data_IF_530440770234
#
_entry.id   IF_530440770234
#
_cell.length_a   1.000
_cell.length_b   1.000
_cell.length_c   1.000
_cell.angle_alpha   90.00
_cell.angle_beta   90.00
_cell.angle_gamma   90.00
#
_symmetry.space_group_name_H-M   'P 1'
#
loop_
_entity.id
_entity.type
_entity.pdbx_description
1 polymer ?
#
# COMPACT_ATOMS: atom_id res chain seq x y z
N UNK A 1 -79.69 5.71 -25.58
CA UNK A 1 -79.60 6.81 -26.76
C UNK A 1 -78.55 7.82 -26.24
N UNK A 2 -77.56 8.10 -27.16
CA UNK A 2 -76.55 9.18 -27.93
C UNK A 2 -76.43 10.09 -26.55
N UNK A 3 -75.25 10.14 -26.34
CA UNK A 3 -73.52 10.42 -27.33
C UNK A 3 -72.35 10.57 -26.43
N UNK A 4 -71.25 10.57 -27.22
CA UNK A 4 -69.94 10.64 -26.96
C UNK A 4 -69.61 11.47 -26.93
N UNK A 5 -68.67 12.61 -25.69
CA UNK A 5 -67.69 13.12 -25.72
C UNK A 5 -66.01 12.56 -25.16
N UNK A 6 -65.17 12.05 -25.80
CA UNK A 6 -63.96 12.77 -26.56
C UNK A 6 -62.97 13.23 -25.59
N UNK A 7 -62.40 12.68 -24.77
CA UNK A 7 -60.64 12.41 -25.45
C UNK A 7 -59.84 13.99 -26.11
N UNK A 8 -58.88 13.87 -24.44
CA UNK A 8 -57.61 14.21 -24.77
C UNK A 8 -56.53 14.08 -23.78
N UNK A 9 -55.97 12.80 -23.60
CA UNK A 9 -54.86 12.72 -22.84
C UNK A 9 -53.60 12.97 -23.48
N UNK A 10 -52.85 14.11 -23.43
CA UNK A 10 -51.28 14.15 -23.95
C UNK A 10 -50.28 13.26 -23.44
N UNK A 11 -50.08 12.86 -23.90
CA UNK A 11 -49.16 11.62 -23.61
C UNK A 11 -47.91 12.68 -24.08
N UNK A 12 -47.03 13.23 -23.02
CA UNK A 12 -46.03 13.75 -23.36
C UNK A 12 -44.93 12.85 -23.23
N UNK A 13 -44.67 12.18 -24.18
CA UNK A 13 -43.59 10.86 -24.32
C UNK A 13 -42.06 11.47 -23.79
N UNK A 14 -41.48 12.16 -23.32
CA UNK A 14 -40.00 12.83 -23.44
C UNK A 14 -39.28 11.85 -23.28
N UNK A 15 -38.77 11.59 -24.72
CA UNK A 15 -37.13 10.90 -24.67
C UNK A 15 -36.11 11.88 -24.10
N UNK A 16 -36.41 11.25 -22.67
CA UNK A 16 -34.88 11.47 -22.23
C UNK A 16 -33.57 10.37 -22.86
N UNK A 17 -32.59 10.84 -23.34
CA UNK A 17 -31.71 10.02 -24.03
C UNK A 17 -30.73 10.28 -22.40
N UNK A 18 -29.83 8.94 -22.81
CA UNK A 18 -29.02 8.59 -21.39
C UNK A 18 -28.30 10.24 -21.81
N UNK A 19 -27.68 10.82 -21.20
CA UNK A 19 -26.93 11.98 -21.26
C UNK A 19 -25.99 10.73 -20.60
N UNK A 20 -24.28 9.97 -21.33
CA UNK A 20 -23.77 9.64 -20.81
C UNK A 20 -22.78 10.43 -20.01
N UNK A 21 -23.35 10.09 -18.13
CA UNK A 21 -22.75 10.78 -17.61
C UNK A 21 -21.17 10.47 -17.12
N UNK A 22 -20.14 10.84 -17.95
CA UNK A 22 -19.35 11.30 -17.68
C UNK A 22 -18.74 11.84 -16.45
N UNK A 23 -18.98 11.30 -15.19
CA UNK A 23 -18.83 11.42 -14.09
C UNK A 23 -17.27 11.85 -13.31
N UNK A 24 -16.82 13.29 -13.67
CA UNK A 24 -15.75 13.44 -13.61
C UNK A 24 -15.07 13.19 -12.32
N UNK A 25 -14.53 12.45 -11.62
CA UNK A 25 -13.61 11.99 -10.58
C UNK A 25 -13.24 13.08 -9.78
N UNK A 26 -13.42 13.14 -8.74
CA UNK A 26 -12.84 14.33 -7.86
C UNK A 26 -11.67 14.75 -7.91
N UNK A 27 -11.03 15.33 -7.59
CA UNK A 27 -9.79 16.10 -7.88
C UNK A 27 -8.29 15.28 -7.05
N UNK A 28 -8.49 15.17 -5.80
CA UNK A 28 -8.09 13.96 -4.96
C UNK A 28 -7.93 12.43 -5.60
N UNK A 29 -9.08 12.22 -6.14
CA UNK A 29 -8.95 10.36 -7.03
C UNK A 29 -8.38 10.86 -8.06
N UNK A 30 -8.63 11.61 -8.76
CA UNK A 30 -7.81 12.12 -10.09
C UNK A 30 -5.89 12.53 -9.79
N UNK A 31 -5.72 12.87 -8.69
CA UNK A 31 -4.07 12.98 -8.52
C UNK A 31 -3.61 11.80 -7.79
N UNK A 32 -4.41 10.80 -7.22
CA UNK A 32 -4.15 9.54 -6.91
C UNK A 32 -3.88 8.95 -7.88
N UNK A 33 -4.86 8.85 -9.00
CA UNK A 33 -4.64 7.76 -9.84
C UNK A 33 -3.19 8.23 -10.75
N UNK A 34 -3.36 9.10 -11.27
CA UNK A 34 -1.92 9.91 -11.68
C UNK A 34 -0.74 9.56 -11.69
N UNK A 35 -0.78 9.71 -9.99
CA UNK A 35 0.34 9.10 -9.15
C UNK A 35 0.82 7.62 -9.50
N UNK A 36 -0.24 6.60 -9.01
CA UNK A 36 -0.44 5.66 -9.10
C UNK A 36 0.20 5.01 -11.08
N UNK A 37 -0.54 5.87 -11.53
CA UNK A 37 -0.17 5.29 -13.13
C UNK A 37 1.09 5.81 -13.64
N UNK A 38 1.92 6.77 -12.92
CA UNK A 38 3.09 6.95 -13.20
C UNK A 38 4.09 6.38 -12.06
N UNK A 39 3.61 5.52 -10.68
CA UNK A 39 4.67 4.68 -9.86
C UNK A 39 4.62 3.40 -10.74
N UNK A 40 3.24 2.79 -11.37
CA UNK A 40 3.48 1.33 -12.15
C UNK A 40 4.31 1.73 -12.97
N UNK A 41 4.31 2.33 -13.76
CA UNK A 41 5.31 3.19 -14.94
C UNK A 41 6.98 3.15 -14.47
N UNK A 42 6.99 3.38 -13.76
CA UNK A 42 8.53 3.61 -13.05
C UNK A 42 9.26 1.95 -12.77
N UNK A 43 8.27 1.40 -12.36
CA UNK A 43 8.82 -0.68 -11.78
C UNK A 43 9.45 -0.78 -13.34
N UNK A 44 10.78 -1.83 -12.85
CA UNK A 44 11.25 -2.20 -13.88
C UNK A 44 10.81 -3.72 -14.04
N UNK A 45 9.74 -3.91 -14.75
CA UNK A 45 9.33 -5.48 -14.90
C UNK A 45 9.96 -6.32 -15.89
N UNK A 46 10.20 -7.24 -15.60
CA UNK A 46 11.09 -8.15 -16.48
C UNK A 46 9.61 -9.21 -17.61
N UNK A 47 8.95 -9.11 -16.88
CA UNK A 47 7.82 -10.23 -17.86
C UNK A 47 7.07 -8.89 -18.71
N UNK A 48 6.23 -9.38 -20.12
CA UNK A 48 5.91 -8.85 -21.10
C UNK A 48 4.74 -7.96 -20.19
N UNK A 49 3.88 -6.82 -21.35
CA UNK A 49 3.03 -5.74 -20.68
C UNK A 49 1.91 -6.23 -20.23
N UNK A 50 1.20 -7.69 -21.24
CA UNK A 50 0.63 -8.40 -21.08
C UNK A 50 0.00 -9.36 -20.14
N UNK A 51 1.45 -9.48 -19.18
CA UNK A 51 0.97 -9.87 -18.08
C UNK A 51 0.57 -9.66 -16.71
N UNK A 52 -0.01 -10.15 -15.81
CA UNK A 52 -0.18 -9.16 -14.61
C UNK A 52 0.49 -9.01 -13.90
N UNK A 53 -0.09 -8.12 -13.14
CA UNK A 53 1.56 -7.12 -11.94
C UNK A 53 0.72 -6.91 -10.63
N UNK A 54 1.00 -7.10 -9.35
CA UNK A 54 0.95 -6.97 -8.38
C UNK A 54 1.17 -5.22 -7.90
N UNK A 55 0.80 -4.66 -7.50
CA UNK A 55 1.21 -3.44 -6.54
C UNK A 55 0.50 -3.38 -5.05
N UNK A 56 0.82 -2.92 -4.18
CA UNK A 56 0.68 -2.83 -2.89
C UNK A 56 1.43 -1.45 -2.21
N UNK A 57 0.31 -0.83 -1.79
CA UNK A 57 0.36 -0.22 -0.53
C UNK A 57 -0.11 0.04 0.68
N UNK A 58 0.80 0.56 1.50
CA UNK A 58 0.44 0.94 3.16
C UNK A 58 -0.26 1.94 3.29
N UNK A 59 -1.40 2.71 4.39
CA UNK A 59 -1.82 3.46 4.88
C UNK A 59 -0.87 3.99 6.04
N UNK A 60 -0.15 5.22 6.12
CA UNK A 60 0.70 5.39 6.91
C UNK A 60 -0.14 6.82 7.98
N UNK A 61 -1.14 6.54 9.01
CA UNK A 61 -1.48 6.98 9.41
C UNK A 61 -0.48 8.64 10.28
N UNK A 62 -0.80 9.76 9.94
CA UNK A 62 0.16 10.85 10.52
C UNK A 62 -1.01 11.42 11.80
N UNK A 63 -0.15 11.46 12.83
CA UNK A 63 -0.39 11.92 14.00
C UNK A 63 -1.27 13.42 13.70
N UNK A 64 -2.51 13.93 14.33
CA UNK A 64 -3.19 14.65 14.32
C UNK A 64 -1.77 16.43 14.45
N UNK A 65 -1.51 16.40 15.14
CA UNK A 65 -0.38 17.41 15.91
C UNK A 65 0.90 17.68 14.85
N UNK A 66 1.45 16.50 14.14
CA UNK A 66 2.27 16.66 12.88
C UNK A 66 1.83 16.85 11.12
N UNK A 67 0.30 16.93 11.16
CA UNK A 67 -0.46 17.29 10.06
C UNK A 67 -0.16 18.24 8.93
N UNK A 68 0.17 19.49 9.84
CA UNK A 68 0.19 20.82 9.58
C UNK A 68 1.65 20.82 9.06
N UNK A 69 2.57 20.58 10.09
CA UNK A 69 4.44 20.43 9.29
C UNK A 69 4.47 19.16 8.27
N UNK A 70 3.64 18.15 8.46
CA UNK A 70 3.89 17.36 7.19
C UNK A 70 2.89 18.21 5.54
N UNK A 71 2.00 19.06 5.48
CA UNK A 71 1.56 19.66 4.40
C UNK A 71 2.27 20.79 4.45
N UNK A 72 2.82 21.47 4.95
CA UNK A 72 3.60 22.68 4.87
C UNK A 72 4.72 21.95 4.24
N UNK A 73 5.46 20.92 4.56
CA UNK A 73 6.88 20.46 4.28
C UNK A 73 6.51 19.66 2.47
N UNK A 74 5.03 19.31 2.80
CA UNK A 74 4.94 18.70 1.48
C UNK A 74 4.26 19.46 0.54
N UNK A 75 3.76 20.52 0.53
CA UNK A 75 3.31 22.25 -0.07
C UNK A 75 4.68 22.70 -0.82
N UNK A 76 5.72 23.20 0.01
CA UNK A 76 6.54 23.80 0.01
C UNK A 76 7.49 23.10 -0.56
N UNK A 77 8.27 21.75 -0.34
CA UNK A 77 9.68 20.93 -1.02
C UNK A 77 8.83 20.08 -1.95
N UNK A 78 8.21 20.32 -3.21
CA UNK A 78 7.79 19.25 -4.13
C UNK A 78 9.08 18.34 -4.96
N UNK A 79 10.51 19.15 -4.70
CA UNK A 79 11.53 18.68 -5.12
C UNK A 79 11.93 17.75 -4.30
N UNK A 80 11.75 17.29 -3.05
CA UNK A 80 12.07 16.67 -2.18
C UNK A 80 11.18 15.53 -2.43
N UNK A 81 9.61 15.75 -2.31
CA UNK A 81 8.76 14.43 -2.43
C UNK A 81 8.99 14.11 -4.01
N UNK A 82 9.35 14.36 -5.42
CA UNK A 82 9.69 13.85 -6.68
C UNK A 82 10.94 12.75 -6.52
N UNK A 83 11.60 12.75 -5.56
CA UNK A 83 12.45 11.75 -5.11
C UNK A 83 12.07 10.22 -4.27
N UNK A 84 10.95 10.72 -3.51
CA UNK A 84 10.21 9.67 -3.36
C UNK A 84 9.16 8.99 -3.74
N UNK A 85 9.18 8.14 -4.97
CA UNK A 85 8.07 7.88 -5.87
C UNK A 85 7.38 7.15 -5.48
N UNK A 86 7.29 6.86 -4.46
CA UNK A 86 6.35 5.17 -4.29
C UNK A 86 5.73 6.08 -3.06
N UNK A 87 5.79 7.33 -2.72
CA UNK A 87 5.22 7.70 -1.63
C UNK A 87 3.83 9.18 -2.34
N UNK A 88 2.40 8.99 -2.02
CA UNK A 88 1.42 9.98 -2.07
C UNK A 88 1.31 10.43 -0.83
N UNK A 89 1.21 11.35 -0.59
CA UNK A 89 0.25 12.13 0.48
C UNK A 89 -1.29 12.29 0.17
N UNK A 90 -2.19 11.97 0.59
CA UNK A 90 -3.59 12.16 0.50
C UNK A 90 -4.24 13.27 1.67
N UNK A 91 -4.23 14.10 1.51
CA UNK A 91 -4.49 15.41 1.77
C UNK A 91 -5.71 15.10 2.70
N UNK A 92 -6.77 14.65 1.82
CA UNK A 92 -8.21 14.16 2.17
C UNK A 92 -8.28 13.38 3.49
N UNK A 93 -7.22 12.49 3.61
CA UNK A 93 -7.40 11.25 4.95
C UNK A 93 -6.27 11.73 5.94
N UNK A 94 -5.45 12.96 5.73
CA UNK A 94 -4.14 13.01 6.30
C UNK A 94 -3.35 11.47 6.69
N UNK A 95 -3.33 10.70 5.24
CA UNK A 95 -2.41 9.46 5.45
C UNK A 95 -1.20 9.81 4.05
N UNK A 96 -0.68 9.28 4.54
CA UNK A 96 0.73 8.92 3.89
C UNK A 96 0.45 7.86 3.04
N UNK A 97 0.37 6.81 1.61
CA UNK A 97 0.21 6.12 1.21
C UNK A 97 1.79 5.53 0.38
N UNK A 98 2.43 4.32 1.11
CA UNK A 98 3.60 3.85 1.07
C UNK A 98 3.65 2.87 -0.52
N UNK A 99 4.05 2.74 -1.72
CA UNK A 99 3.69 1.77 -2.68
C UNK A 99 4.77 1.01 -2.78
N UNK A 100 4.55 -0.29 -3.23
CA UNK A 100 5.76 -1.26 -3.16
C UNK A 100 5.56 -2.45 -4.07
N UNK A 101 6.47 -2.90 -5.02
CA UNK A 101 5.78 -4.50 -5.82
C UNK A 101 5.18 -5.16 -4.83
N UNK A 102 4.51 -6.58 -4.92
CA UNK A 102 4.15 -7.11 -3.91
C UNK A 102 4.38 -8.91 -4.19
N UNK A 103 6.12 -8.65 -3.74
CA UNK A 103 7.31 -9.38 -4.04
C UNK A 103 7.00 -10.83 -3.52
N UNK A 104 6.90 -11.90 -3.84
CA UNK A 104 6.50 -13.32 -3.39
C UNK A 104 4.95 -13.38 -3.16
N UNK A 105 3.86 -12.64 -3.17
CA UNK A 105 2.97 -12.76 -2.64
C UNK A 105 2.34 -14.49 -3.77
N UNK A 106 1.53 -14.92 -3.21
CA UNK A 106 0.85 -16.13 -3.30
C UNK A 106 -0.51 -15.68 -3.99
N UNK A 107 -0.87 -15.74 -5.28
CA UNK A 107 -2.22 -15.68 -5.93
C UNK A 107 -2.88 -16.98 -5.95
N UNK A 108 -4.07 -17.06 -6.13
CA UNK A 108 -4.72 -18.37 -6.33
C UNK A 108 -5.08 -18.09 -7.99
N UNK A 109 -5.10 -19.09 -9.00
CA UNK A 109 -5.69 -19.44 -10.27
C UNK A 109 -5.90 -20.55 -10.89
N UNK A 110 -7.09 -21.26 -10.87
CA UNK A 110 -7.64 -22.06 -11.31
C UNK A 110 -7.39 -23.27 -10.40
N UNK A 111 -7.41 -23.30 -9.12
CA UNK A 111 -7.14 -23.68 -8.12
C UNK A 111 -5.35 -24.42 -8.12
N UNK A 112 -4.76 -23.14 -8.53
CA UNK A 112 -2.87 -23.39 -8.02
C UNK A 112 -2.68 -22.03 -7.56
N UNK A 113 -1.68 -22.19 -7.05
CA UNK A 113 -0.83 -21.00 -6.33
C UNK A 113 0.47 -20.25 -7.18
N UNK A 114 0.02 -19.16 -7.57
CA UNK A 114 1.04 -18.65 -8.35
C UNK A 114 1.94 -17.19 -7.48
N UNK A 115 3.40 -18.11 -7.80
CA UNK A 115 3.69 -16.87 -6.98
C UNK A 115 4.63 -15.76 -7.65
N UNK A 116 4.48 -14.57 -7.04
CA UNK A 116 5.02 -13.05 -7.88
C UNK A 116 6.52 -12.91 -7.85
N UNK A 117 7.07 -12.29 -8.77
CA UNK A 117 8.19 -12.10 -8.89
C UNK A 117 8.62 -10.84 -8.26
N UNK A 118 9.76 -10.63 -7.54
CA UNK A 118 10.23 -9.82 -7.05
C UNK A 118 9.99 -8.02 -7.31
N UNK A 119 9.07 -7.99 -8.58
CA UNK A 119 8.49 -6.99 -8.89
C UNK A 119 7.16 -6.82 -9.32
N UNK A 120 6.44 -8.08 -8.21
CA UNK A 120 5.06 -8.57 -8.18
C UNK A 120 4.12 -8.82 -9.50
N UNK A 121 4.94 -9.75 -10.47
CA UNK A 121 4.95 -10.04 -11.68
C UNK A 121 4.49 -11.38 -11.35
N UNK A 122 3.56 -11.89 -11.98
CA UNK A 122 2.54 -13.20 -12.32
C UNK A 122 3.09 -13.66 -13.89
N UNK A 123 3.56 -14.67 -14.45
CA UNK A 123 3.24 -14.94 -15.58
C UNK A 123 2.39 -15.83 -16.00
N UNK A 124 0.93 -14.99 -16.23
CA UNK A 124 -0.19 -14.91 -16.32
C UNK A 124 -0.81 -13.65 -17.39
N UNK A 125 -1.39 -14.30 -18.07
CA UNK A 125 -2.46 -13.22 -18.67
C UNK A 125 -3.32 -12.58 -18.10
N UNK A 126 -3.88 -12.96 -17.03
CA UNK A 126 -5.33 -13.09 -16.57
C UNK A 126 -4.52 -13.80 -14.82
N UNK A 127 -5.73 -13.19 -14.16
CA UNK A 127 -6.05 -14.04 -13.05
C UNK A 127 -7.65 -14.73 -12.95
N UNK A 128 -8.11 -16.22 -12.88
CA UNK A 128 -9.19 -16.23 -13.15
C UNK A 128 -9.95 -16.35 -11.06
N UNK A 129 -11.12 -16.17 -10.72
CA UNK A 129 -11.38 -16.27 -9.58
C UNK A 129 -11.44 -15.38 -8.91
N UNK A 130 -11.02 -15.35 -7.66
CA UNK A 130 -10.49 -14.53 -6.37
C UNK A 130 -8.65 -13.99 -6.06
N UNK A 131 -9.45 -12.54 -7.10
CA UNK A 131 -7.92 -11.49 -7.14
C UNK A 131 -7.26 -11.70 -5.87
N UNK A 132 -7.13 -12.20 -5.01
CA UNK A 132 -6.46 -12.01 -3.51
C UNK A 132 -5.58 -12.38 -3.54
N UNK A 133 -4.32 -11.26 -2.74
CA UNK A 133 -3.23 -11.59 -2.36
C UNK A 133 -3.93 -12.67 -1.08
N UNK A 134 -2.98 -14.08 -1.27
CA UNK A 134 -3.45 -14.80 0.06
C UNK A 134 -2.05 -14.53 1.24
N UNK A 135 -1.20 -14.51 0.68
CA UNK A 135 0.48 -14.70 1.72
C UNK A 135 1.96 -14.97 0.96
N UNK A 136 2.12 -15.79 1.17
CA UNK A 136 4.12 -15.45 0.70
C UNK A 136 4.71 -16.54 1.25
N UNK A 137 5.00 -17.63 0.98
CA UNK A 137 6.24 -18.61 1.08
C UNK A 137 6.69 -17.87 2.42
N UNK A 138 7.43 -19.02 3.43
CA UNK A 138 8.08 -18.36 4.17
C UNK A 138 9.43 -18.57 3.71
N UNK A 139 10.30 -17.92 3.77
CA UNK A 139 12.10 -17.67 3.64
C UNK A 139 13.00 -17.41 4.79
N UNK A 140 14.09 -17.81 4.70
CA UNK A 140 15.22 -17.71 5.62
C UNK A 140 15.37 -15.94 5.90
N UNK A 141 14.56 -15.43 5.14
CA UNK A 141 14.81 -13.69 5.68
C UNK A 141 12.94 -12.94 6.12
N UNK A 142 11.93 -13.66 6.16
CA UNK A 142 10.61 -13.70 6.19
C UNK A 142 10.09 -14.81 6.79
N UNK A 143 9.47 -14.62 8.16
CA UNK A 143 9.33 -16.01 8.91
C UNK A 143 7.43 -15.54 9.36
N UNK A 144 7.33 -14.62 9.25
CA UNK A 144 5.46 -14.21 10.02
C UNK A 144 5.96 -13.05 10.77
N UNK A 145 4.73 -12.70 10.89
CA UNK A 145 4.41 -11.38 12.47
C UNK A 145 3.33 -11.99 12.87
N UNK A 146 3.48 -11.83 14.03
CA UNK A 146 1.87 -11.84 15.14
C UNK A 146 0.09 -11.35 14.12
N UNK A 147 -0.38 -12.33 13.77
CA UNK A 147 -1.31 -11.82 13.11
C UNK A 147 -1.37 -13.10 11.20
N UNK A 148 -0.22 -13.68 11.53
CA UNK A 148 -0.28 -14.08 10.18
C UNK A 148 -0.57 -15.37 10.28
N UNK A 149 -1.08 -16.46 9.60
CA UNK A 149 -1.62 -17.83 9.46
C UNK A 149 -0.44 -18.37 8.88
N UNK A 150 0.18 -19.02 9.96
CA UNK A 150 1.71 -19.90 9.41
C UNK A 150 1.08 -21.26 9.63
N UNK A 151 1.12 -21.92 8.07
CA UNK A 151 0.84 -23.23 7.47
C UNK A 151 1.59 -23.76 6.54
N UNK A 152 2.48 -25.31 6.64
CA UNK A 152 2.97 -25.41 5.38
C UNK A 152 4.04 -25.03 4.96
N UNK A 153 4.91 -24.05 5.43
CA UNK A 153 5.81 -22.98 5.00
C UNK A 153 5.32 -21.91 4.34
N UNK A 154 3.80 -21.83 4.33
CA UNK A 154 3.12 -20.27 3.96
C UNK A 154 2.86 -19.33 5.15
N UNK A 155 3.16 -18.00 4.99
CA UNK A 155 2.30 -17.13 5.30
C UNK A 155 1.52 -16.96 4.76
N UNK A 156 0.22 -17.15 5.60
CA UNK A 156 -1.17 -16.62 5.52
C UNK A 156 -1.32 -15.44 6.16
N UNK A 157 -2.31 -14.09 5.19
CA UNK A 157 -2.65 -13.15 5.88
C UNK A 157 -3.54 -13.52 6.52
N UNK A 158 -4.69 -13.33 7.56
CA UNK A 158 -5.55 -13.06 8.00
C UNK A 158 -6.68 -12.43 7.27
N UNK A 159 -6.56 -11.21 6.69
CA UNK A 159 -7.23 -10.89 5.88
C UNK A 159 -6.60 -10.61 4.71
N UNK A 160 -7.11 -11.69 3.52
CA UNK A 160 -6.55 -11.31 1.90
C UNK A 160 -7.22 -10.25 1.44
N UNK A 161 -6.17 -9.34 1.09
CA UNK A 161 -6.22 -8.08 0.33
C UNK A 161 -7.25 -8.39 -1.08
N UNK A 162 -8.18 -7.63 -1.47
CA UNK A 162 -8.81 -7.65 -3.07
C UNK A 162 -8.26 -6.42 -3.69
N UNK A 163 -8.31 -6.13 -4.92
CA UNK A 163 -7.68 -5.27 -5.31
C UNK A 163 -8.73 -3.77 -5.58
N UNK A 164 -7.88 -2.62 -5.31
CA UNK A 164 -9.12 -1.84 -4.98
C UNK A 164 -9.01 -0.73 -6.54
N UNK A 165 -8.21 -1.09 -6.68
CA UNK A 165 -7.86 -0.11 -8.48
C UNK A 165 -7.01 -1.16 -9.54
N UNK A 166 -7.51 -0.77 -10.73
CA UNK A 166 -6.99 -1.60 -11.75
C UNK A 166 -6.76 -1.02 -12.62
N UNK A 167 -4.84 -1.11 -13.47
CA UNK A 167 -5.00 -0.54 -14.56
C UNK A 167 -4.28 -1.25 -15.54
N UNK A 168 -5.34 -1.30 -16.44
CA UNK A 168 -4.79 -2.71 -17.70
C UNK A 168 -4.67 -3.95 -16.38
N UNK A 169 -3.29 -4.60 -16.79
CA UNK A 169 -3.19 -5.71 -16.27
C UNK A 169 -2.60 -5.61 -14.84
N UNK A 170 -2.06 -4.07 -14.32
CA UNK A 170 -1.83 -3.89 -13.03
C UNK A 170 -2.89 -3.93 -12.07
N UNK A 171 -2.51 -5.17 -10.99
CA UNK A 171 -4.03 -5.06 -9.81
C UNK A 171 -3.04 -3.90 -8.58
N UNK A 172 -3.74 -3.27 -7.93
CA UNK A 172 -3.16 -2.52 -6.60
C UNK A 172 -4.08 -2.89 -5.83
N UNK A 173 -3.36 -2.94 -4.44
CA UNK A 173 -4.44 -3.86 -3.53
C UNK A 173 -3.91 -2.49 -2.13
N UNK A 174 -4.67 -2.41 -1.19
CA UNK A 174 -4.55 -2.21 0.34
C UNK A 174 -4.07 -2.76 0.91
N UNK A 175 -3.39 -3.05 1.71
CA UNK A 175 -2.39 -3.80 2.62
C UNK A 175 -2.73 -3.18 4.16
N UNK A 176 -4.01 -2.27 4.52
CA UNK A 176 -4.11 -1.69 5.26
C UNK A 176 -2.54 -0.98 6.10
N UNK A 177 -3.06 -0.26 7.65
CA UNK A 177 -2.06 0.32 8.02
C UNK A 177 -0.86 0.25 8.65
N UNK A 178 0.61 0.84 8.27
CA UNK A 178 1.44 1.00 8.59
C UNK A 178 1.36 1.42 10.16
N UNK A 179 1.30 1.53 11.26
CA UNK A 179 1.46 1.99 12.68
C UNK A 179 2.85 1.91 12.44
N UNK A 180 3.18 2.99 12.70
CA UNK A 180 4.61 3.50 12.82
C UNK A 180 4.69 3.41 14.69
N UNK A 181 5.07 2.74 15.09
CA UNK A 181 4.71 2.87 16.59
C UNK A 181 5.82 4.09 17.23
N UNK A 182 5.66 4.47 18.70
CA UNK A 182 5.78 5.05 19.64
C UNK A 182 5.38 6.85 19.98
N UNK A 183 4.08 6.93 19.13
CA UNK A 183 3.77 8.68 19.45
C UNK A 183 2.83 8.75 20.15
N UNK A 184 2.36 8.08 21.29
CA UNK A 184 1.75 8.04 22.34
C UNK A 184 1.99 8.27 23.83
N UNK A 185 2.56 9.39 23.84
CA UNK A 185 2.42 10.12 24.87
C UNK A 185 1.55 10.34 26.00
N UNK A 186 0.89 8.71 26.32
CA UNK A 186 -0.42 8.68 27.37
C UNK A 186 -0.86 7.38 27.24
N UNK A 187 -0.85 6.49 26.78
CA UNK A 187 -0.50 4.76 26.84
C UNK A 187 0.71 3.93 27.10
N UNK A 188 0.88 3.27 28.09
CA UNK A 188 1.47 2.76 28.70
C UNK A 188 1.00 1.19 28.36
N UNK A 189 0.10 1.18 27.15
CA UNK A 189 0.21 -0.10 26.83
C UNK A 189 1.23 -0.90 26.59
N UNK A 190 2.11 -1.29 27.62
CA UNK A 190 3.23 -2.52 27.21
C UNK A 190 2.27 -3.66 27.16
N UNK A 191 2.66 -3.71 25.99
CA UNK A 191 1.63 -5.20 24.72
C UNK A 191 3.04 -6.59 24.82
N UNK A 192 2.56 -7.17 26.08
CA UNK A 192 2.93 -8.41 26.16
C UNK A 192 3.31 -8.65 24.57
N UNK A 193 4.39 -9.70 23.71
CA UNK A 193 4.14 -10.37 22.60
C UNK A 193 5.50 -9.56 21.69
N UNK A 194 5.16 -8.11 21.43
CA UNK A 194 5.63 -7.13 20.75
C UNK A 194 5.86 -7.64 18.79
N UNK A 195 4.51 -7.71 18.14
CA UNK A 195 4.81 -7.39 16.70
C UNK A 195 5.64 -6.51 16.82
N UNK A 196 7.02 -7.21 16.30
CA UNK A 196 8.46 -6.15 15.39
C UNK A 196 8.58 -6.80 14.09
N UNK A 197 9.48 -5.72 13.34
CA UNK A 197 9.61 -6.35 11.82
C UNK A 197 11.26 -7.09 12.51
N UNK A 198 11.74 -7.28 13.44
CA UNK A 198 12.51 -8.44 13.94
C UNK A 198 12.38 -9.67 14.03
N UNK A 199 11.29 -9.58 14.24
CA UNK A 199 10.72 -11.22 14.49
C UNK A 199 9.91 -11.54 13.47
N UNK A 200 10.00 -10.84 12.39
CA UNK A 200 9.51 -11.54 10.53
C UNK A 200 10.84 -11.75 10.45
N UNK A 201 11.93 -11.09 10.54
CA UNK A 201 13.23 -11.69 10.02
C UNK A 201 13.97 -12.76 11.10
N UNK A 202 13.23 -13.08 11.94
CA UNK A 202 14.54 -13.94 12.55
C UNK A 202 15.30 -13.48 14.02
N UNK A 203 15.03 -12.18 14.01
CA UNK A 203 16.26 -11.48 14.80
C UNK A 203 16.56 -10.31 14.35
N UNK A 204 17.48 -10.32 13.11
CA UNK A 204 17.59 -9.10 12.60
C UNK A 204 17.43 -7.79 12.46
N UNK A 205 17.46 -6.45 12.43
CA UNK A 205 16.33 -5.78 11.75
C UNK A 205 16.62 -5.39 10.05
N UNK A 206 15.82 -4.82 9.48
CA UNK A 206 15.75 -4.89 7.99
C UNK A 206 17.50 -4.50 7.49
N UNK A 207 17.72 -3.47 8.09
CA UNK A 207 19.17 -2.79 8.07
C UNK A 207 19.90 -4.37 7.65
N UNK A 208 19.98 -5.22 8.72
CA UNK A 208 21.05 -6.00 8.15
C UNK A 208 20.36 -7.54 7.62
N UNK A 209 19.16 -7.41 7.74
CA UNK A 209 18.90 -8.64 6.96
C UNK A 209 18.72 -8.14 5.94
N UNK A 210 18.23 -6.89 4.94
CA UNK A 210 18.12 -6.47 3.54
C UNK A 210 19.37 -5.84 2.78
N UNK A 211 20.31 -5.77 4.11
CA UNK A 211 21.25 -4.76 3.11
C UNK A 211 21.23 -3.71 3.31
N UNK A 212 20.86 -2.93 3.95
CA UNK A 212 20.20 -1.42 4.01
C UNK A 212 20.87 -0.63 5.12
N UNK A 213 21.90 -0.13 3.90
CA UNK A 213 22.44 0.83 5.11
C UNK A 213 22.62 2.33 5.21
N UNK A 214 21.65 3.07 5.25
CA UNK A 214 21.41 4.64 5.45
C UNK A 214 22.46 5.22 6.60
N UNK A 215 23.15 6.16 5.78
CA UNK A 215 24.71 6.99 6.89
C UNK A 215 23.64 8.07 7.31
N UNK A 216 22.79 7.86 7.71
CA UNK A 216 22.21 9.46 8.27
C UNK A 216 22.05 9.41 9.81
N UNK A 217 21.72 8.15 10.49
CA UNK A 217 21.62 7.79 11.94
C UNK A 217 22.68 6.68 11.75
N UNK A 218 23.41 6.79 13.05
CA UNK A 218 24.09 5.75 13.81
C UNK A 218 23.10 4.81 13.65
N UNK A 219 24.23 3.94 13.37
CA UNK A 219 23.75 2.24 12.81
C UNK A 219 23.44 1.80 14.44
N UNK A 220 21.97 0.85 14.28
CA UNK A 220 22.18 0.33 15.07
C UNK A 220 21.57 -1.43 14.91
N UNK A 221 22.20 -2.21 15.58
CA UNK A 221 21.23 -3.93 15.12
C UNK A 221 20.45 -4.18 15.90
N UNK A 222 19.83 -3.83 16.65
CA UNK A 222 19.42 -4.09 18.20
C UNK A 222 18.14 -3.83 17.89
N UNK A 223 17.24 -2.92 17.08
CA UNK A 223 16.30 -2.29 17.01
C UNK A 223 15.97 -2.36 15.64
N UNK A 224 14.67 -1.81 15.41
CA UNK A 224 14.24 -1.49 13.95
C UNK A 224 14.88 -0.03 13.92
N UNK A 225 15.09 0.45 12.53
CA UNK A 225 15.47 1.52 12.35
C UNK A 225 14.75 2.24 11.33
N UNK A 226 13.26 2.32 11.86
CA UNK A 226 12.47 2.96 11.08
C UNK A 226 12.33 4.55 11.35
N UNK A 227 13.27 4.72 12.38
CA UNK A 227 13.52 6.21 12.46
C UNK A 227 15.06 6.95 11.62
N UNK A 228 15.40 6.15 10.73
CA UNK A 228 16.29 6.38 10.12
C UNK A 228 15.89 7.21 8.54
N UNK A 229 15.35 8.12 8.92
CA UNK A 229 14.44 8.20 7.91
C UNK A 229 15.17 10.18 7.26
N UNK A 230 14.52 10.31 5.54
CA UNK A 230 15.25 11.82 5.34
C UNK A 230 14.83 12.76 5.96
N UNK A 231 13.63 12.91 6.76
CA UNK A 231 14.14 14.28 7.36
C UNK A 231 13.90 14.35 8.44
N UNK A 232 14.35 12.95 9.34
CA UNK A 232 14.75 12.59 10.65
C UNK A 232 16.08 13.61 11.26
N UNK A 233 15.72 13.63 12.75
CA UNK A 233 16.93 13.92 13.91
C UNK A 233 17.27 13.26 14.28
N UNK A 234 17.74 11.89 13.94
CA UNK A 234 17.86 10.83 14.61
C UNK A 234 17.36 10.02 15.75
N UNK A 235 16.02 10.75 16.57
CA UNK A 235 15.70 10.08 17.56
C UNK A 235 14.79 9.72 17.53
N UNK A 236 14.89 8.41 17.79
CA UNK A 236 13.49 6.99 18.04
C UNK A 236 12.75 7.63 18.77
N UNK A 237 11.16 7.56 17.86
CA UNK A 237 10.27 8.11 18.31
C UNK A 237 9.78 9.22 18.54
N UNK A 238 10.56 9.82 17.49
CA UNK A 238 10.58 10.90 16.38
C UNK A 238 9.36 11.32 15.55
N UNK A 239 9.02 12.18 14.82
CA UNK A 239 7.87 12.50 14.07
C UNK A 239 7.37 11.49 13.17
N UNK A 240 5.94 10.67 12.80
CA UNK A 240 6.24 9.60 12.09
C UNK A 240 6.47 9.87 10.75
N UNK A 241 6.22 11.28 9.96
CA UNK A 241 5.95 11.59 8.56
C UNK A 241 7.89 12.02 8.07
N UNK A 242 8.35 11.78 9.44
CA UNK A 242 9.87 12.81 9.37
C UNK A 242 10.86 11.31 9.50
N UNK A 243 10.70 10.17 10.56
CA UNK A 243 11.42 9.63 10.98
C UNK A 243 11.07 8.46 9.51
N UNK A 244 10.10 7.70 9.44
CA UNK A 244 9.75 6.40 8.64
C UNK A 244 9.89 6.28 7.14
N UNK A 245 9.55 7.76 6.31
CA UNK A 245 9.61 7.83 5.17
C UNK A 245 11.61 8.16 4.60
N UNK A 246 11.87 6.96 3.96
CA UNK A 246 13.21 6.79 3.38
C UNK A 246 14.25 6.08 4.66
N UNK A 247 13.73 5.97 5.89
CA UNK A 247 14.21 4.96 6.74
C UNK A 247 14.54 3.24 6.32
N UNK A 248 15.09 2.67 6.76
CA UNK A 248 15.60 1.19 6.67
C UNK A 248 14.50 0.63 6.50
N UNK A 249 13.52 0.67 7.06
CA UNK A 249 12.14 -0.40 7.08
C UNK A 249 11.50 0.22 6.27
N UNK A 250 11.43 1.10 6.19
CA UNK A 250 10.42 1.76 4.85
C UNK A 250 11.09 1.58 3.14
N UNK A 251 12.69 1.65 2.86
CA UNK A 251 13.39 1.05 2.12
C UNK A 251 13.02 -0.22 1.97
N UNK A 252 13.00 -1.24 2.80
CA UNK A 252 12.34 -2.67 2.93
C UNK A 252 10.93 -2.69 2.40
N UNK A 253 10.07 -2.24 2.62
CA UNK A 253 8.80 -1.85 2.47
C UNK A 253 8.40 -1.87 0.43
N UNK A 254 9.13 -0.88 0.63
CA UNK A 254 9.57 -0.53 -1.21
C UNK A 254 9.91 -1.38 -1.95
N UNK A 255 11.24 -2.26 -1.09
CA UNK A 255 11.30 -3.58 -2.29
C UNK A 255 10.61 -4.43 -1.68
N UNK A 256 9.22 -4.33 -1.60
CA UNK A 256 8.34 -5.34 -1.03
C UNK A 256 8.68 -6.64 0.00
N UNK A 257 9.54 -6.23 0.54
CA UNK A 257 10.07 -7.27 1.77
C UNK A 257 9.04 -7.94 2.83
N UNK A 258 8.48 -5.98 3.14
CA UNK A 258 7.66 -6.43 4.22
C UNK A 258 6.48 -6.13 4.44
N UNK A 259 5.67 -6.09 3.29
CA UNK A 259 4.44 -6.34 3.02
C UNK A 259 3.00 -7.10 3.50
N UNK A 260 3.95 -7.91 4.61
CA UNK A 260 3.17 -9.06 4.76
C UNK A 260 2.87 -8.57 6.65
N UNK A 261 3.69 -7.85 7.17
CA UNK A 261 3.71 -7.30 8.50
C UNK A 261 2.29 -6.00 8.26
N UNK A 262 0.91 -6.77 7.94
CA UNK A 262 0.15 -6.20 8.55
C UNK A 262 -0.21 -6.03 9.78
N UNK A 263 -0.17 -4.61 11.01
CA UNK A 263 -0.04 -4.65 12.21
C UNK A 263 -1.01 -3.85 12.85
#
# INVERSE_FOLDING_TARGET
MKAAFASQLLSLAALLMPLNSCHALPLSEKDLRLFEERYINSLNYSLGNDTVKLVGYKAIKIPAEELDDLKDHYNNHPEVWKNMPNYFYDQGSGTLRAYFPVDGALVEHDGQYHEASPMGELDLKEINGDHSVLGRRQTDSITGVEGNIIKDGIIYLENAPKPNARYGNVLVYDFGEKIVLDHDHGSHSKRGGKKSCMNNHGGPNCSDKFNIHNNKCKKRHDICMDYNGWFSNCKKNGSTWRNFPGSDCDKALGRGKCWNEVM
#
